data_IF_061333219576
#
_entry.id   IF_061333219576
#
_cell.length_a   1.000
_cell.length_b   1.000
_cell.length_c   1.000
_cell.angle_alpha   90.00
_cell.angle_beta   90.00
_cell.angle_gamma   90.00
#
_symmetry.space_group_name_H-M   'P 1'
#
loop_
_entity.id
_entity.type
_entity.pdbx_description
1 polymer ?
#
# COMPACT_ATOMS: atom_id res chain seq x y z
N UNK A 1 39.86 4.48 23.24
CA UNK A 1 39.19 3.80 24.39
C UNK A 1 37.69 4.03 24.27
N UNK A 2 37.17 3.11 24.24
CA UNK A 2 36.09 3.09 23.65
C UNK A 2 34.67 3.06 24.54
N UNK A 3 33.86 4.05 24.54
CA UNK A 3 32.75 4.67 25.05
C UNK A 3 31.34 3.57 24.66
N UNK A 4 31.03 2.95 25.51
CA UNK A 4 29.85 2.12 25.64
C UNK A 4 28.28 3.36 25.65
N UNK A 5 27.77 3.30 24.26
CA UNK A 5 26.69 3.80 24.79
C UNK A 5 25.35 3.58 25.52
N UNK A 6 25.31 2.47 26.10
CA UNK A 6 24.17 1.72 27.30
C UNK A 6 23.74 2.68 28.57
N UNK A 7 24.86 3.89 28.49
CA UNK A 7 24.42 4.43 30.11
C UNK A 7 24.15 5.77 29.88
N UNK A 8 23.18 6.17 29.59
CA UNK A 8 22.19 7.19 29.49
C UNK A 8 20.98 6.46 29.78
N UNK A 9 20.83 6.66 31.18
CA UNK A 9 19.06 6.44 32.08
C UNK A 9 18.20 6.83 31.14
N UNK A 10 16.90 5.76 31.37
CA UNK A 10 15.39 6.18 31.70
C UNK A 10 15.33 7.67 32.56
N UNK A 11 14.51 8.61 32.37
CA UNK A 11 14.29 9.61 33.33
C UNK A 11 14.18 10.83 32.59
N UNK A 12 12.56 11.32 32.03
CA UNK A 12 12.16 11.98 31.10
C UNK A 12 11.39 11.83 30.04
N UNK A 13 9.91 11.37 30.74
CA UNK A 13 8.96 11.20 29.10
C UNK A 13 8.73 12.99 28.17
N UNK A 14 9.22 13.39 27.54
CA UNK A 14 9.05 14.56 26.62
C UNK A 14 7.23 14.72 26.14
N UNK A 15 6.63 14.87 27.50
CA UNK A 15 5.06 14.96 27.24
C UNK A 15 4.67 16.58 26.07
N UNK A 16 5.81 17.11 25.30
CA UNK A 16 5.69 18.41 24.98
C UNK A 16 5.85 18.01 23.34
N UNK A 17 6.60 17.06 23.01
CA UNK A 17 7.10 16.94 21.28
C UNK A 17 5.79 16.33 20.03
N UNK A 18 4.92 16.19 20.85
CA UNK A 18 3.57 15.63 19.84
C UNK A 18 2.24 16.59 20.26
N UNK A 19 2.71 17.76 21.41
CA UNK A 19 1.52 18.26 21.73
C UNK A 19 1.02 19.44 20.76
N UNK A 20 1.69 19.93 20.29
CA UNK A 20 1.91 21.14 18.69
C UNK A 20 0.71 20.05 17.66
N UNK A 21 1.45 18.79 17.23
CA UNK A 21 0.55 17.93 16.64
C UNK A 21 -0.78 17.92 16.79
N UNK A 22 -0.97 17.58 18.13
CA UNK A 22 -2.10 17.27 18.20
C UNK A 22 -3.60 18.58 18.40
N UNK A 23 -2.30 19.96 19.01
CA UNK A 23 -3.67 20.93 18.57
C UNK A 23 -3.50 21.43 17.18
N UNK A 24 -2.93 21.08 16.87
CA UNK A 24 -2.76 21.46 14.93
C UNK A 24 -4.23 20.62 14.49
N UNK A 25 -4.10 19.08 14.66
CA UNK A 25 -4.96 18.43 13.96
C UNK A 25 -6.53 18.59 15.17
N UNK A 26 -6.30 18.81 16.14
CA UNK A 26 -8.02 19.52 16.71
C UNK A 26 -8.21 20.86 16.35
N UNK A 27 -7.37 21.61 15.74
CA UNK A 27 -7.95 22.96 15.09
C UNK A 27 -8.44 23.07 13.68
N UNK A 28 -7.72 21.78 12.82
CA UNK A 28 -8.45 21.50 11.80
C UNK A 28 -9.11 20.55 11.83
N UNK A 29 -9.51 20.26 12.58
CA UNK A 29 -10.72 19.46 12.76
C UNK A 29 -12.30 20.21 13.20
N UNK A 30 -11.64 21.36 13.71
CA UNK A 30 -13.16 22.48 14.37
C UNK A 30 -12.91 23.41 12.98
N UNK A 31 -12.08 23.87 12.21
CA UNK A 31 -12.19 24.22 11.55
C UNK A 31 -13.03 24.10 10.04
N UNK A 32 -12.66 22.85 9.93
CA UNK A 32 -13.50 21.81 8.94
C UNK A 32 -15.15 21.95 9.35
N UNK A 33 -15.38 20.95 10.64
CA UNK A 33 -16.43 21.21 11.42
C UNK A 33 -17.20 22.33 11.62
N UNK A 34 -16.97 23.35 11.66
CA UNK A 34 -17.25 24.63 11.47
C UNK A 34 -18.02 24.99 9.87
N UNK A 35 -16.95 24.71 9.10
CA UNK A 35 -16.95 25.30 7.68
C UNK A 35 -17.62 23.83 7.25
N UNK A 36 -18.14 22.66 7.76
CA UNK A 36 -19.24 21.74 7.25
C UNK A 36 -20.25 21.74 8.04
N UNK A 37 -21.18 23.13 8.17
CA UNK A 37 -22.56 23.77 8.76
C UNK A 37 -22.99 22.67 7.85
N UNK A 38 -24.16 20.86 8.51
CA UNK A 38 -24.42 20.22 8.01
C UNK A 38 -23.99 19.84 6.63
N UNK A 39 -22.79 18.65 6.46
CA UNK A 39 -22.99 17.66 6.60
C UNK A 39 -23.51 16.48 7.13
N UNK A 40 -24.60 16.19 6.89
CA UNK A 40 -25.25 15.22 7.92
C UNK A 40 -24.41 13.65 8.03
N UNK A 41 -24.38 13.24 9.06
CA UNK A 41 -23.55 11.91 9.31
C UNK A 41 -23.29 11.31 8.63
N UNK A 42 -25.28 11.11 7.90
CA UNK A 42 -25.29 10.09 6.74
C UNK A 42 -24.43 10.56 5.15
N UNK A 43 -24.00 11.65 5.09
CA UNK A 43 -22.64 12.49 4.18
C UNK A 43 -21.30 11.64 4.45
N UNK A 44 -21.19 11.11 5.63
CA UNK A 44 -19.58 10.58 6.12
C UNK A 44 -19.64 9.14 5.95
N UNK A 45 -21.24 8.61 6.41
CA UNK A 45 -20.96 7.32 6.29
C UNK A 45 -21.23 6.90 4.43
N UNK A 46 -21.84 7.55 3.88
CA UNK A 46 -21.47 7.26 2.46
C UNK A 46 -20.40 7.48 2.14
N UNK A 47 -19.65 8.51 2.20
CA UNK A 47 -18.25 8.89 2.18
C UNK A 47 -17.32 7.50 2.28
N UNK A 48 -17.61 7.09 3.67
CA UNK A 48 -16.58 6.07 4.39
C UNK A 48 -17.02 4.16 3.08
N UNK A 49 -18.19 4.52 3.42
CA UNK A 49 -18.58 3.05 2.24
C UNK A 49 -18.23 2.92 1.25
N UNK A 50 -18.48 4.10 0.36
CA UNK A 50 -18.01 4.57 -1.07
C UNK A 50 -16.14 4.37 -0.97
N UNK A 51 -15.21 4.85 -0.53
CA UNK A 51 -14.13 4.74 0.08
C UNK A 51 -13.94 3.28 -0.08
N UNK A 52 -14.60 2.21 1.43
CA UNK A 52 -14.18 1.13 1.75
C UNK A 52 -14.10 0.65 -0.21
N UNK A 53 -15.57 0.79 -0.40
CA UNK A 53 -15.51 -0.34 -1.79
C UNK A 53 -14.74 0.13 -3.02
N UNK A 54 -14.37 1.14 -2.93
CA UNK A 54 -13.11 1.52 -4.03
C UNK A 54 -12.08 1.02 -3.79
N UNK A 55 -11.56 0.79 -2.42
CA UNK A 55 -10.59 0.04 -1.70
C UNK A 55 -10.45 -1.10 -2.08
N UNK A 56 -11.71 -1.94 -1.95
CA UNK A 56 -11.93 -3.32 -1.92
C UNK A 56 -11.82 -3.46 -3.49
N UNK A 57 -12.61 -2.14 -4.56
CA UNK A 57 -12.67 -3.39 -5.71
C UNK A 57 -11.14 -3.22 -6.38
N UNK A 58 -9.94 -1.70 -5.87
CA UNK A 58 -8.74 -2.01 -6.16
C UNK A 58 -8.13 -3.37 -5.81
N UNK A 59 -8.44 -3.95 -4.81
CA UNK A 59 -7.77 -4.61 -4.08
C UNK A 59 -7.94 -6.14 -4.97
N UNK A 60 -9.21 -6.16 -5.17
CA UNK A 60 -9.62 -7.35 -6.22
C UNK A 60 -8.82 -7.50 -7.44
N UNK A 61 -9.03 -6.08 -8.18
CA UNK A 61 -8.39 -6.30 -9.34
C UNK A 61 -6.73 -6.07 -9.61
N UNK A 62 -5.97 -5.77 -8.42
CA UNK A 62 -4.75 -6.45 -8.19
C UNK A 62 -4.47 -7.57 -7.72
N UNK A 63 -5.69 -8.24 -7.10
CA UNK A 63 -5.26 -9.77 -6.98
C UNK A 63 -5.24 -10.59 -8.19
N UNK A 64 -6.60 -10.16 -8.92
CA UNK A 64 -6.77 -11.31 -10.69
C UNK A 64 -5.98 -10.53 -11.45
N UNK A 65 -5.00 -9.38 -11.67
CA UNK A 65 -4.15 -9.22 -12.36
C UNK A 65 -3.02 -10.40 -12.21
N UNK A 66 -2.40 -10.21 -10.79
CA UNK A 66 -1.36 -11.11 -10.72
C UNK A 66 -2.06 -12.35 -11.06
N UNK A 67 -2.91 -13.17 -10.62
CA UNK A 67 -3.45 -14.32 -10.83
C UNK A 67 -3.49 -14.69 -12.53
N UNK A 68 -3.94 -13.28 -13.26
CA UNK A 68 -3.44 -13.30 -14.67
C UNK A 68 -2.17 -13.07 -15.42
N UNK A 69 -1.36 -12.60 -14.69
CA UNK A 69 0.26 -12.32 -15.15
C UNK A 69 0.69 -13.87 -14.57
N UNK A 70 0.99 -14.61 -13.42
CA UNK A 70 1.16 -15.72 -12.82
C UNK A 70 0.22 -17.38 -12.77
N UNK A 71 0.15 -17.38 -13.88
CA UNK A 71 -0.79 -18.88 -14.14
C UNK A 71 -1.05 -19.81 -13.35
N UNK A 72 0.58 -19.83 -12.93
CA UNK A 72 0.93 -20.84 -11.77
C UNK A 72 -0.09 -21.16 -10.62
N UNK A 73 -0.20 -19.27 -10.48
CA UNK A 73 -0.46 -19.09 -8.63
C UNK A 73 -2.07 -19.61 -8.47
N UNK A 74 -1.98 -20.37 -7.76
CA UNK A 74 -3.34 -20.87 -7.30
C UNK A 74 -4.18 -20.01 -6.16
N UNK A 75 -5.07 -19.65 -6.91
CA UNK A 75 -6.04 -19.13 -6.11
C UNK A 75 -6.37 -19.54 -4.45
N UNK A 76 -6.36 -19.19 -3.28
CA UNK A 76 -7.00 -19.81 -2.06
C UNK A 76 -8.27 -19.86 -2.36
N UNK A 77 -8.55 -21.21 -1.88
CA UNK A 77 -10.09 -21.40 -1.74
C UNK A 77 -11.22 -20.76 -1.47
N UNK A 78 -11.74 -20.31 -1.76
CA UNK A 78 -12.90 -19.28 -0.87
C UNK A 78 -14.53 -20.13 -1.69
N UNK A 79 -14.48 -20.96 -0.74
CA UNK A 79 -16.09 -21.44 -0.76
C UNK A 79 -16.89 -20.86 -0.04
N UNK A 80 -17.23 -19.49 -0.29
CA UNK A 80 -18.73 -18.60 -0.05
C UNK A 80 -17.96 -18.18 1.23
N UNK A 81 -16.68 -18.69 1.70
CA UNK A 81 -16.35 -18.39 3.09
C UNK A 81 -15.25 -17.50 3.19
N UNK A 82 -14.82 -16.71 4.21
CA UNK A 82 -13.41 -15.75 4.69
C UNK A 82 -12.29 -17.25 4.60
N UNK A 83 -11.48 -16.91 3.69
CA UNK A 83 -10.17 -17.41 3.54
C UNK A 83 -9.59 -17.41 5.28
N UNK A 84 -9.45 -18.87 5.40
CA UNK A 84 -9.01 -19.11 6.34
C UNK A 84 -7.66 -18.78 7.36
N UNK A 85 -6.99 -18.37 8.17
CA UNK A 85 -5.54 -17.70 8.19
C UNK A 85 -4.69 -18.89 7.92
N UNK A 86 -4.84 -20.47 8.49
CA UNK A 86 -4.43 -21.38 8.02
C UNK A 86 -4.10 -21.83 5.95
N UNK A 87 -5.09 -21.39 5.30
CA UNK A 87 -5.48 -21.46 3.62
C UNK A 87 -4.29 -20.11 3.67
N UNK A 88 -4.49 -18.54 3.96
CA UNK A 88 -3.64 -17.93 3.56
C UNK A 88 -2.15 -18.16 4.05
N UNK A 89 -1.96 -19.01 5.35
CA UNK A 89 -0.36 -19.19 5.43
C UNK A 89 -0.01 -19.96 4.68
N UNK A 90 -0.80 -21.19 4.27
CA UNK A 90 -0.59 -22.33 3.18
C UNK A 90 0.09 -21.74 1.81
N UNK A 91 -0.95 -20.98 1.63
CA UNK A 91 -0.77 -20.08 0.24
C UNK A 91 0.46 -19.35 0.04
N UNK A 92 0.36 -18.69 1.32
CA UNK A 92 1.88 -17.45 1.14
C UNK A 92 2.88 -18.55 1.20
N UNK A 93 3.03 -19.38 2.24
CA UNK A 93 4.01 -20.61 2.47
C UNK A 93 4.53 -21.19 1.38
N UNK A 94 3.54 -21.22 -0.11
CA UNK A 94 4.48 -22.27 -0.77
C UNK A 94 5.27 -21.73 -1.66
N UNK A 95 5.97 -22.41 -2.45
CA UNK A 95 7.12 -22.18 -3.14
C UNK A 95 7.00 -21.76 -4.63
N UNK A 96 5.91 -21.53 -5.36
CA UNK A 96 5.09 -20.72 -6.10
C UNK A 96 4.73 -19.22 -6.15
N UNK A 97 4.41 -18.95 -4.30
CA UNK A 97 4.02 -17.89 -4.19
C UNK A 97 5.21 -16.84 -3.91
N UNK A 98 6.41 -17.81 -3.33
CA UNK A 98 8.07 -17.49 -3.02
C UNK A 98 8.55 -16.59 -4.05
N UNK A 99 8.54 -17.63 -5.29
CA UNK A 99 9.06 -17.46 -7.11
C UNK A 99 8.11 -16.38 -7.80
N UNK A 100 6.60 -16.36 -7.02
CA UNK A 100 6.32 -14.96 -7.90
C UNK A 100 6.39 -13.85 -7.09
N UNK A 101 6.61 -13.36 -5.66
CA UNK A 101 6.80 -12.37 -5.14
C UNK A 101 8.30 -12.08 -5.43
N UNK A 102 9.21 -12.95 -5.58
CA UNK A 102 10.13 -12.50 -6.49
C UNK A 102 10.29 -11.75 -7.69
N UNK A 103 9.76 -12.41 -8.01
CA UNK A 103 9.40 -12.15 -9.96
C UNK A 103 8.83 -10.84 -9.99
N UNK A 104 7.98 -10.51 -9.02
CA UNK A 104 7.50 -8.94 -8.81
C UNK A 104 8.45 -7.45 -9.08
N UNK A 105 9.55 -8.09 -8.60
CA UNK A 105 10.94 -7.46 -8.41
C UNK A 105 11.49 -7.54 -9.66
N UNK A 106 11.62 -8.23 -10.80
CA UNK A 106 12.61 -8.73 -12.14
C UNK A 106 12.17 -7.85 -12.70
N UNK A 107 12.73 -7.42 -13.93
CA UNK A 107 12.52 -6.92 -14.91
C UNK A 107 11.78 -7.45 -15.87
N UNK A 108 10.67 -7.35 -17.10
CA UNK A 108 10.30 -7.59 -17.58
C UNK A 108 10.53 -8.13 -19.21
N UNK A 109 11.44 -7.13 -19.96
CA UNK A 109 12.72 -7.33 -20.59
C UNK A 109 13.69 -6.46 -19.79
N UNK A 110 15.06 -7.63 -19.35
CA UNK A 110 16.22 -6.80 -18.71
C UNK A 110 16.91 -5.80 -20.03
N UNK A 111 16.70 -5.89 -21.43
CA UNK A 111 17.44 -5.01 -21.99
C UNK A 111 16.75 -3.94 -22.43
N UNK A 112 15.32 -4.14 -22.43
CA UNK A 112 14.91 -2.97 -22.89
C UNK A 112 14.70 -1.98 -21.30
N UNK A 113 14.25 -1.87 -20.67
CA UNK A 113 13.92 -1.56 -19.35
C UNK A 113 14.33 -1.82 -18.26
N UNK A 114 15.29 -1.68 -17.99
CA UNK A 114 15.80 -2.33 -16.42
C UNK A 114 15.34 -2.52 -14.55
N UNK A 115 14.10 -1.41 -15.24
CA UNK A 115 14.07 -0.68 -13.71
C UNK A 115 12.01 -1.19 -14.37
N UNK A 116 11.75 -1.40 -15.46
CA UNK A 116 10.24 -1.59 -15.26
C UNK A 116 10.00 -3.42 -15.27
N UNK A 117 9.69 -3.60 -14.19
CA UNK A 117 8.76 -5.08 -13.23
C UNK A 117 7.90 -5.08 -13.69
N UNK A 118 7.75 -6.82 -13.58
CA UNK A 118 6.61 -7.18 -13.52
C UNK A 118 5.19 -6.82 -12.43
N UNK A 119 6.19 -5.89 -11.83
CA UNK A 119 4.87 -4.87 -10.66
C UNK A 119 4.34 -3.53 -11.36
N UNK A 120 5.40 -3.00 -12.29
CA UNK A 120 5.29 -2.02 -13.32
C UNK A 120 4.07 -2.50 -14.03
N UNK A 121 4.04 -3.68 -14.64
CA UNK A 121 2.89 -4.42 -15.77
C UNK A 121 1.70 -4.89 -15.10
N UNK A 122 1.75 -5.18 -14.16
CA UNK A 122 0.24 -5.63 -13.35
C UNK A 122 -0.53 -4.20 -12.83
N UNK A 123 0.23 -3.18 -12.47
CA UNK A 123 0.09 -1.78 -11.82
C UNK A 123 -0.59 -1.19 -13.52
N UNK A 124 0.15 -1.22 -14.25
CA UNK A 124 -0.58 -0.77 -15.80
C UNK A 124 -1.56 -1.10 -16.30
N UNK A 125 -1.80 -2.66 -15.99
CA UNK A 125 -3.12 -3.34 -16.17
C UNK A 125 -3.84 -2.90 -15.52
N UNK A 126 -4.08 -2.59 -14.27
CA UNK A 126 -4.80 -2.25 -13.51
C UNK A 126 -5.30 -0.94 -13.40
N UNK A 127 -4.55 0.03 -13.90
CA UNK A 127 -4.52 1.87 -13.72
C UNK A 127 -4.23 2.39 -15.62
N UNK A 128 -5.43 1.55 -16.01
CA UNK A 128 -5.22 2.29 -17.24
C UNK A 128 -5.61 3.85 -18.08
N UNK A 129 -6.16 4.08 -16.43
CA UNK A 129 -6.23 5.82 -16.75
C UNK A 129 -5.22 6.28 -16.47
N UNK A 130 -4.87 7.05 -17.36
CA UNK A 130 -3.52 8.20 -17.38
C UNK A 130 -3.60 9.23 -16.08
N UNK A 131 -5.08 9.43 -15.66
CA UNK A 131 -5.59 10.70 -15.15
C UNK A 131 -5.52 10.00 -13.54
N UNK A 132 -5.66 8.69 -13.18
CA UNK A 132 -5.30 7.77 -12.02
C UNK A 132 -4.49 8.78 -10.67
N UNK A 133 -4.95 9.39 -9.98
CA UNK A 133 -4.18 9.27 -8.56
C UNK A 133 -2.82 8.59 -8.20
N UNK A 134 -1.59 9.20 -7.81
CA UNK A 134 -0.66 8.83 -7.29
C UNK A 134 -0.80 7.69 -6.33
N UNK A 135 -1.59 8.07 -4.97
CA UNK A 135 -2.16 7.78 -4.07
C UNK A 135 -2.76 6.12 -4.02
N UNK A 136 -3.77 6.25 -5.43
CA UNK A 136 -4.05 4.94 -5.48
C UNK A 136 -3.46 3.77 -6.02
N UNK A 137 -2.61 4.17 -7.37
CA UNK A 137 -1.52 3.47 -7.72
C UNK A 137 -0.47 3.07 -6.67
N UNK A 138 -0.17 3.97 -5.70
CA UNK A 138 0.86 3.52 -4.97
C UNK A 138 0.01 2.32 -3.78
N UNK A 139 -0.89 2.76 -3.29
CA UNK A 139 -1.80 1.59 -2.84
C UNK A 139 -2.07 0.44 -3.20
N UNK A 140 -2.28 0.48 -4.79
CA UNK A 140 -2.07 -1.04 -5.81
C UNK A 140 -0.57 -1.72 -5.46
N UNK A 141 0.13 -1.20 -5.68
CA UNK A 141 1.56 -1.63 -5.78
C UNK A 141 1.45 -2.04 -3.70
N UNK A 142 1.16 -1.47 -3.09
CA UNK A 142 1.38 -1.55 -1.84
C UNK A 142 0.40 -3.34 -1.58
N UNK A 143 -0.80 -3.18 -2.41
CA UNK A 143 -1.43 -4.77 -2.18
C UNK A 143 -0.83 -5.78 -2.95
N UNK A 144 -0.24 -5.28 -4.40
CA UNK A 144 0.78 -6.20 -5.11
C UNK A 144 1.60 -6.90 -4.03
N UNK A 145 2.62 -5.99 -3.75
CA UNK A 145 3.65 -6.77 -3.14
C UNK A 145 3.36 -7.38 -1.38
N UNK A 146 1.72 -6.96 -0.75
CA UNK A 146 1.58 -7.57 0.44
C UNK A 146 0.72 -8.70 0.40
N UNK A 147 0.11 -9.24 -1.35
CA UNK A 147 -0.68 -9.96 -1.21
C UNK A 147 0.08 -11.29 -1.29
N UNK A 148 1.66 -11.20 -1.87
CA UNK A 148 2.34 -12.27 -1.74
C UNK A 148 3.60 -12.70 -1.14
N UNK A 149 3.46 -11.08 0.01
CA UNK A 149 4.55 -11.60 1.41
C UNK A 149 3.97 -12.22 1.85
N UNK A 150 5.60 -13.08 2.49
CA UNK A 150 5.84 -14.27 3.80
C UNK A 150 5.74 -13.67 4.21
N UNK A 151 5.85 -12.27 4.89
CA UNK A 151 6.56 -11.51 6.65
C UNK A 151 5.25 -11.21 6.66
N UNK A 152 4.60 -11.98 8.11
CA UNK A 152 3.71 -11.71 8.49
C UNK A 152 3.40 -10.21 9.37
N UNK A 153 5.22 -9.15 9.52
CA UNK A 153 5.16 -8.06 10.01
C UNK A 153 5.02 -7.32 8.81
N UNK A 154 4.41 -6.05 9.51
CA UNK A 154 4.75 -4.81 9.06
C UNK A 154 6.52 -4.27 9.11
N UNK A 155 7.01 -5.44 8.18
CA UNK A 155 8.28 -5.05 7.40
C UNK A 155 8.10 -3.81 6.87
N UNK A 156 9.23 -2.84 6.94
CA UNK A 156 9.24 -1.85 6.28
C UNK A 156 9.82 -2.31 4.88
N UNK A 157 8.73 -1.95 4.10
CA UNK A 157 8.89 -2.14 2.28
C UNK A 157 10.77 -1.58 2.38
N UNK A 158 11.64 -2.66 1.56
CA UNK A 158 13.04 -2.17 2.09
C UNK A 158 13.09 -0.72 0.89
N UNK A 159 14.25 0.23 1.10
CA UNK A 159 14.64 1.10 0.83
C UNK A 159 14.59 0.95 -1.30
N UNK A 160 15.06 0.03 -1.29
CA UNK A 160 15.12 -0.23 -3.06
C UNK A 160 14.07 -0.47 -3.28
N UNK A 161 12.99 -1.00 -2.75
CA UNK A 161 11.49 -1.09 -3.36
C UNK A 161 10.30 0.21 -2.93
N UNK A 162 11.07 1.06 -2.25
CA UNK A 162 10.42 2.37 -2.21
C UNK A 162 10.70 3.20 -3.28
N UNK A 163 12.18 3.41 -3.44
CA UNK A 163 12.96 4.34 -4.68
C UNK A 163 12.49 3.66 -5.60
N UNK A 164 12.61 2.58 -6.60
CA UNK A 164 11.64 2.13 -7.28
C UNK A 164 10.08 2.60 -7.49
N UNK A 165 9.35 2.12 -6.39
CA UNK A 165 8.03 2.89 -6.54
C UNK A 165 7.99 4.59 -6.54
N UNK A 166 8.89 5.23 -6.06
CA UNK A 166 8.63 6.71 -6.09
C UNK A 166 9.48 7.10 -7.60
N UNK A 167 10.37 6.38 -8.22
CA UNK A 167 10.48 6.62 -9.26
C UNK A 167 9.56 5.94 -10.62
N UNK A 168 8.74 5.34 -10.31
CA UNK A 168 7.72 4.87 -11.05
C UNK A 168 6.54 5.56 -11.51
N UNK A 169 6.46 6.56 -9.65
CA UNK A 169 5.11 7.55 -9.61
C UNK A 169 5.58 8.56 -10.25
N UNK A 170 6.84 8.87 -10.50
CA UNK A 170 7.06 10.30 -11.23
C UNK A 170 7.66 10.21 -12.45
N UNK A 171 7.87 9.15 -13.23
CA UNK A 171 7.77 8.72 -14.40
C UNK A 171 6.56 8.36 -15.06
N UNK A 172 5.37 8.00 -14.15
CA UNK A 172 3.62 8.35 -14.68
C UNK A 172 3.28 9.73 -15.35
N UNK A 173 3.91 10.58 -14.96
CA UNK A 173 3.12 12.21 -15.11
C UNK A 173 2.31 12.45 -14.25
N UNK A 174 1.82 11.76 -13.51
CA UNK A 174 0.36 12.18 -12.54
C UNK A 174 0.29 13.60 -12.49
N UNK A 175 -0.69 14.75 -12.39
CA UNK A 175 -0.77 15.89 -12.10
C UNK A 175 -0.78 15.53 -10.36
N UNK A 176 -0.26 16.43 -9.44
CA UNK A 176 -0.13 16.42 -8.51
C UNK A 176 -1.44 17.86 -8.01
N UNK A 177 -2.66 17.08 -7.84
CA UNK A 177 -3.74 17.75 -7.22
C UNK A 177 -3.87 17.40 -5.67
N UNK A 178 -2.72 18.31 -5.19
CA UNK A 178 -3.36 18.77 -3.98
C UNK A 178 -4.36 19.70 -4.17
N UNK A 179 -5.80 19.30 -4.30
CA UNK A 179 -6.74 20.42 -4.46
C UNK A 179 -7.05 20.66 -2.72
N UNK A 180 -6.39 21.35 -1.64
CA UNK A 180 -6.89 22.23 -0.77
C UNK A 180 -8.80 22.24 -0.56
#
# INVERSE_FOLDING_TARGET
MYMDWKAIGFGGHPKSDTKWLEDTINQAISTISEKIKYSSEECLMNAQRLSRQARSNIVQRIKDAIHSEFSELIKPKTQNQQVTSDEEKKFKNSDITRECYTKLNKPVDANDDPHYTYLNLIIDHVFTNPKTEKNSIAFGMAVALNYLDLSKGVNMVSSEVVERMNFFLDKMQVSEHESL
#
